data_IF_732529357814
#
_entry.id   IF_732529357814
#
_cell.length_a   1.000
_cell.length_b   1.000
_cell.length_c   1.000
_cell.angle_alpha   90.00
_cell.angle_beta   90.00
_cell.angle_gamma   90.00
#
_symmetry.space_group_name_H-M   'P 1'
#
loop_
_entity.id
_entity.type
_entity.pdbx_description
1 polymer ?
#
# COMPACT_ATOMS: atom_id res chain seq x y z
N UNK A 1 15.03 17.84 -43.13
CA UNK A 1 16.22 18.82 -42.97
C UNK A 1 17.37 19.00 -42.13
N UNK A 2 18.61 18.71 -42.11
CA UNK A 2 19.96 18.57 -41.21
C UNK A 2 20.33 19.49 -41.00
N UNK A 3 20.29 20.34 -39.79
CA UNK A 3 21.66 21.25 -39.53
C UNK A 3 20.84 21.85 -37.96
N UNK A 4 21.59 22.14 -36.88
CA UNK A 4 22.83 22.63 -36.52
C UNK A 4 23.36 22.09 -34.82
N UNK A 5 24.78 21.49 -34.45
CA UNK A 5 25.03 21.15 -33.51
C UNK A 5 25.57 22.33 -32.90
N UNK A 6 25.56 22.64 -31.52
CA UNK A 6 26.65 23.04 -30.36
C UNK A 6 26.09 22.89 -28.79
N UNK A 7 26.70 21.30 -28.53
CA UNK A 7 28.73 22.26 -27.91
C UNK A 7 28.35 22.67 -26.22
N UNK A 8 28.56 22.10 -25.24
CA UNK A 8 28.80 22.42 -24.12
C UNK A 8 28.93 23.90 -23.00
N UNK A 9 28.66 23.56 -21.95
CA UNK A 9 29.38 24.13 -20.63
C UNK A 9 29.24 23.01 -19.53
N UNK A 10 30.55 22.51 -19.32
CA UNK A 10 30.57 22.19 -18.05
C UNK A 10 31.25 22.72 -16.92
N UNK A 11 30.14 22.75 -15.77
CA UNK A 11 30.01 23.21 -14.04
C UNK A 11 30.42 22.69 -13.46
N UNK A 12 31.68 22.57 -13.06
CA UNK A 12 32.44 21.86 -11.96
C UNK A 12 32.41 22.82 -10.91
N UNK A 13 31.72 22.53 -9.76
CA UNK A 13 31.69 23.18 -8.24
C UNK A 13 31.85 22.27 -7.09
N UNK A 14 33.31 21.70 -6.74
CA UNK A 14 33.32 20.94 -5.91
C UNK A 14 32.88 21.79 -4.29
N UNK A 15 32.07 20.70 -3.74
CA UNK A 15 31.70 21.95 -2.61
C UNK A 15 31.83 20.76 -1.66
N UNK A 16 33.57 20.77 -0.85
CA UNK A 16 33.96 19.71 0.23
C UNK A 16 33.95 20.16 1.26
N UNK A 17 32.82 19.88 2.22
CA UNK A 17 32.08 20.12 3.30
C UNK A 17 32.66 18.91 4.55
N UNK A 18 33.34 18.72 4.89
CA UNK A 18 34.22 17.15 6.23
C UNK A 18 34.09 18.03 7.30
N UNK A 19 33.82 17.91 8.60
CA UNK A 19 33.28 18.22 9.72
C UNK A 19 31.96 17.39 10.56
N UNK A 20 32.19 16.79 11.23
CA UNK A 20 33.02 16.34 12.08
C UNK A 20 32.08 14.91 13.19
N UNK A 21 33.11 13.89 13.59
CA UNK A 21 32.39 12.78 14.46
C UNK A 21 32.40 13.45 16.03
N UNK A 22 31.43 12.99 16.86
CA UNK A 22 31.52 11.65 17.70
C UNK A 22 30.45 11.23 18.52
N UNK A 23 30.49 10.41 19.68
CA UNK A 23 29.26 9.66 19.47
C UNK A 23 28.78 10.02 21.00
N UNK A 24 27.54 9.55 21.28
CA UNK A 24 26.98 9.75 23.03
C UNK A 24 25.60 8.30 22.65
N UNK A 25 26.56 7.47 23.09
CA UNK A 25 25.44 6.34 23.90
C UNK A 25 24.20 6.70 24.90
N UNK A 26 22.93 6.52 24.86
CA UNK A 26 22.47 6.25 26.58
C UNK A 26 21.10 5.45 26.18
N UNK A 27 21.26 4.47 26.78
CA UNK A 27 20.21 3.85 27.67
C UNK A 27 19.06 3.03 26.64
N UNK A 28 19.10 2.06 26.97
CA UNK A 28 17.81 1.00 26.64
C UNK A 28 17.28 1.72 28.19
N UNK A 29 16.02 2.14 27.85
CA UNK A 29 15.00 2.27 28.80
C UNK A 29 14.17 1.13 29.02
N UNK A 30 13.58 -0.02 30.13
CA UNK A 30 12.83 -0.99 29.97
C UNK A 30 11.34 -0.67 29.25
N UNK A 31 11.22 -1.71 29.21
CA UNK A 31 9.37 -1.65 28.68
C UNK A 31 9.04 -2.16 29.34
N UNK A 32 7.79 -1.45 30.51
CA UNK A 32 7.61 -1.99 31.76
C UNK A 32 6.30 -2.85 31.44
N UNK A 33 6.53 -4.36 32.34
CA UNK A 33 5.59 -5.40 32.47
C UNK A 33 4.24 -5.17 32.44
N UNK A 34 3.24 -5.91 31.20
CA UNK A 34 2.28 -6.59 31.90
C UNK A 34 1.14 -5.74 32.78
N UNK A 35 -0.34 -6.03 31.76
CA UNK A 35 -1.30 -6.34 32.26
C UNK A 35 -2.27 -5.93 31.15
N UNK A 36 -3.96 -6.08 31.86
CA UNK A 36 -4.29 -7.72 31.84
C UNK A 36 -5.14 -8.76 31.43
N UNK A 37 -5.32 -10.21 31.13
CA UNK A 37 -6.28 -10.76 30.37
C UNK A 37 -7.38 -10.00 30.71
N UNK A 38 -8.21 -9.56 30.11
CA UNK A 38 -9.54 -9.60 30.24
C UNK A 38 -10.46 -10.10 28.69
N UNK A 39 -10.99 -11.92 28.63
CA UNK A 39 -12.49 -12.04 28.22
C UNK A 39 -13.04 -12.88 28.75
N UNK A 40 -14.08 -12.22 29.44
CA UNK A 40 -14.39 -13.22 30.47
C UNK A 40 -15.41 -13.74 29.29
N UNK A 41 -15.34 -15.59 29.22
CA UNK A 41 -16.44 -16.34 29.02
C UNK A 41 -18.05 -15.68 29.09
N UNK A 42 -19.04 -15.58 28.87
CA UNK A 42 -20.22 -15.22 28.55
C UNK A 42 -20.72 -16.68 27.94
N UNK A 43 -21.18 -17.43 28.02
CA UNK A 43 -22.07 -18.79 28.27
C UNK A 43 -23.62 -18.05 27.52
N UNK A 44 -23.62 -17.56 26.42
CA UNK A 44 -25.07 -17.24 25.63
C UNK A 44 -25.59 -18.41 25.79
N UNK A 45 -26.70 -18.53 26.75
CA UNK A 45 -27.93 -19.78 26.95
C UNK A 45 -28.77 -19.86 25.29
N UNK A 46 -28.38 -21.23 25.15
CA UNK A 46 -29.42 -21.89 23.88
C UNK A 46 -31.25 -21.52 24.61
N UNK A 47 -32.08 -20.51 23.67
CA UNK A 47 -33.39 -20.92 23.95
C UNK A 47 -33.37 -21.43 22.49
N UNK A 48 -34.73 -22.38 22.19
CA UNK A 48 -35.09 -22.70 21.43
C UNK A 48 -36.09 -21.53 20.97
N UNK A 49 -36.28 -21.48 19.96
CA UNK A 49 -37.94 -21.07 19.11
C UNK A 49 -38.38 -22.81 18.34
N UNK A 50 -39.99 -22.80 19.01
CA UNK A 50 -40.62 -23.76 18.05
C UNK A 50 -40.94 -23.29 17.09
N UNK A 51 -40.95 -24.73 16.50
CA UNK A 51 -41.50 -24.50 14.93
C UNK A 51 -42.85 -23.47 14.53
N UNK A 52 -42.49 -22.84 13.31
CA UNK A 52 -43.50 -22.30 12.78
C UNK A 52 -43.52 -22.41 11.16
N UNK A 53 -43.95 -23.12 10.77
CA UNK A 53 -44.85 -23.08 9.33
C UNK A 53 -43.94 -22.67 8.10
N UNK A 54 -43.60 -23.71 7.12
CA UNK A 54 -43.70 -24.33 5.95
C UNK A 54 -44.36 -23.14 5.15
N UNK A 55 -43.91 -22.00 4.59
CA UNK A 55 -44.28 -21.01 3.71
C UNK A 55 -43.27 -21.91 2.39
N UNK A 56 -44.23 -21.77 1.44
CA UNK A 56 -43.40 -21.99 -0.03
C UNK A 56 -42.64 -20.71 -0.40
N UNK A 57 -40.97 -20.87 -0.48
CA UNK A 57 -40.83 -19.77 -1.00
C UNK A 57 -40.58 -20.09 -2.30
N UNK A 58 -41.34 -19.07 -2.57
CA UNK A 58 -41.37 -18.60 -4.37
C UNK A 58 -39.74 -18.14 -4.60
N UNK A 59 -39.18 -18.92 -5.97
CA UNK A 59 -38.12 -18.71 -5.80
C UNK A 59 -37.87 -17.12 -6.61
N UNK A 60 -37.15 -15.85 -5.84
CA UNK A 60 -36.17 -14.74 -5.75
C UNK A 60 -35.90 -15.05 -6.78
N UNK A 61 -35.74 -13.16 -7.89
CA UNK A 61 -34.75 -13.62 -8.78
C UNK A 61 -33.48 -13.25 -8.18
N UNK A 62 -32.86 -14.39 -8.71
CA UNK A 62 -31.21 -14.70 -8.94
C UNK A 62 -30.49 -13.41 -8.98
N UNK A 63 -30.13 -12.22 -7.86
CA UNK A 63 -29.18 -11.01 -8.28
C UNK A 63 -28.24 -11.99 -9.07
N UNK A 64 -27.77 -12.04 -10.32
CA UNK A 64 -26.52 -12.15 -11.53
C UNK A 64 -25.74 -11.06 -10.69
N UNK A 65 -25.18 -11.46 -9.37
CA UNK A 65 -23.40 -11.05 -9.48
C UNK A 65 -22.68 -10.46 -10.40
N UNK A 66 -22.24 -9.52 -11.11
CA UNK A 66 -21.45 -9.95 -12.23
C UNK A 66 -20.13 -10.28 -11.78
N UNK A 67 -20.06 -10.94 -12.39
CA UNK A 67 -18.64 -11.71 -12.20
C UNK A 67 -17.55 -10.65 -11.94
N UNK A 68 -17.25 -10.35 -11.03
CA UNK A 68 -16.12 -9.34 -10.79
C UNK A 68 -15.27 -9.83 -11.35
N UNK A 69 -14.31 -9.28 -12.56
CA UNK A 69 -13.43 -10.16 -12.99
C UNK A 69 -12.42 -9.20 -12.15
N UNK A 70 -11.06 -10.03 -12.06
CA UNK A 70 -9.56 -9.60 -11.31
C UNK A 70 -9.07 -8.57 -11.70
N UNK A 71 -8.92 -7.45 -11.45
CA UNK A 71 -8.68 -6.34 -11.82
C UNK A 71 -7.26 -6.14 -12.82
N UNK A 72 -7.31 -5.36 -13.47
CA UNK A 72 -6.07 -6.15 -14.99
C UNK A 72 -4.63 -5.74 -13.99
N UNK A 73 -3.69 -6.22 -13.65
CA UNK A 73 -2.86 -5.81 -12.94
C UNK A 73 -2.06 -7.44 -13.49
N UNK A 74 -0.78 -7.05 -13.89
CA UNK A 74 0.11 -8.46 -14.03
C UNK A 74 0.81 -9.09 -12.75
N UNK A 75 0.86 -10.09 -12.86
CA UNK A 75 2.11 -10.72 -12.01
C UNK A 75 3.25 -10.36 -12.25
N UNK A 76 4.03 -9.97 -10.78
CA UNK A 76 5.59 -9.68 -10.68
C UNK A 76 4.86 -7.63 -11.27
N UNK A 77 4.11 -7.32 -11.04
CA UNK A 77 3.68 -5.51 -10.80
C UNK A 77 3.21 -4.92 -9.56
N UNK A 78 3.19 -3.73 -9.55
CA UNK A 78 2.36 -2.77 -8.20
C UNK A 78 1.28 -2.36 -9.08
N UNK A 79 0.01 -2.36 -9.26
CA UNK A 79 -0.90 -1.43 -10.12
C UNK A 79 -1.36 -0.51 -9.00
N UNK A 80 -1.30 0.78 -9.34
CA UNK A 80 -2.25 1.92 -8.73
C UNK A 80 -3.48 2.42 -9.19
N UNK A 81 -4.50 2.49 -8.63
CA UNK A 81 -5.34 3.77 -9.49
C UNK A 81 -6.39 4.29 -8.75
N UNK A 82 -6.47 5.46 -9.94
CA UNK A 82 -7.15 7.01 -9.36
C UNK A 82 -8.56 7.09 -8.41
N UNK A 83 -9.27 5.64 -8.33
CA UNK A 83 -10.29 5.41 -7.83
C UNK A 83 -10.62 4.33 -6.87
N UNK A 84 -11.02 4.42 -5.72
CA UNK A 84 -11.36 3.12 -4.89
C UNK A 84 -11.82 1.78 -6.09
N UNK A 85 -11.93 0.37 -5.55
CA UNK A 85 -12.43 -0.24 -6.21
C UNK A 85 -11.88 -0.81 -8.01
N UNK A 86 -10.17 -0.54 -7.95
CA UNK A 86 -9.80 -0.30 -8.85
C UNK A 86 -10.13 0.24 -10.23
N UNK A 87 -10.41 0.86 -10.28
CA UNK A 87 -11.10 2.29 -11.21
C UNK A 87 -10.36 3.13 -11.89
N UNK A 88 -11.09 3.55 -12.88
CA UNK A 88 -10.25 5.46 -13.46
C UNK A 88 -9.11 5.22 -14.01
N UNK A 89 -7.76 5.50 -13.91
CA UNK A 89 -6.36 5.58 -14.32
C UNK A 89 -5.69 4.67 -13.67
N UNK A 90 -5.22 4.01 -14.41
CA UNK A 90 -4.48 2.99 -13.80
C UNK A 90 -2.51 3.55 -14.00
N UNK A 91 -2.13 3.12 -13.10
CA UNK A 91 -0.35 3.05 -13.19
C UNK A 91 -0.07 1.64 -12.82
N UNK A 92 0.87 1.35 -13.91
CA UNK A 92 1.78 0.40 -13.55
C UNK A 92 3.20 0.17 -13.64
N UNK A 93 3.65 -0.60 -12.37
CA UNK A 93 4.84 -0.51 -11.83
C UNK A 93 5.87 -1.79 -11.78
N UNK A 94 6.51 -2.46 -12.41
CA UNK A 94 7.88 -3.72 -12.43
C UNK A 94 8.30 -3.55 -11.25
N UNK A 95 8.87 -2.71 -10.57
CA UNK A 95 9.87 -2.30 -9.39
C UNK A 95 10.59 -3.58 -9.31
N UNK A 96 10.73 -4.66 -9.84
CA UNK A 96 11.59 -5.53 -9.44
C UNK A 96 13.04 -5.31 -9.48
N UNK A 97 13.55 -4.38 -10.42
CA UNK A 97 15.05 -4.14 -10.00
C UNK A 97 14.70 -2.90 -9.01
N UNK A 98 14.07 -2.08 -8.58
CA UNK A 98 13.97 -0.89 -7.78
C UNK A 98 14.82 -1.49 -5.91
N UNK A 99 15.41 -0.53 -5.94
CA UNK A 99 16.39 -0.62 -4.64
C UNK A 99 15.21 -0.06 -3.44
N UNK A 100 15.27 -1.26 -2.22
CA UNK A 100 14.45 -0.69 -0.94
C UNK A 100 14.29 0.17 -0.61
N UNK A 101 15.86 1.05 -0.49
CA UNK A 101 15.94 2.22 0.43
C UNK A 101 15.08 3.77 -0.90
N UNK A 102 14.82 3.27 -1.77
CA UNK A 102 14.24 4.59 -2.71
C UNK A 102 12.97 4.57 -2.22
N UNK A 103 12.63 5.83 -2.05
CA UNK A 103 11.38 6.27 -2.19
C UNK A 103 11.08 7.01 -3.52
N UNK A 104 9.75 6.16 -4.43
CA UNK A 104 9.25 6.36 -5.79
C UNK A 104 8.12 7.30 -5.36
N UNK A 105 8.20 8.28 -5.39
CA UNK A 105 7.02 9.75 -5.68
C UNK A 105 5.86 9.19 -7.12
N UNK A 106 4.68 9.00 -6.77
CA UNK A 106 3.64 9.14 -7.97
C UNK A 106 4.07 10.02 -8.57
N UNK A 107 3.62 9.96 -9.98
CA UNK A 107 3.66 10.65 -11.11
C UNK A 107 2.53 12.13 -10.64
N UNK A 108 3.09 13.50 -10.72
CA UNK A 108 2.66 14.68 -9.97
C UNK A 108 0.37 14.89 -10.44
N UNK A 109 -0.05 14.86 -9.63
CA UNK A 109 -1.27 14.28 -10.15
C UNK A 109 -1.82 13.35 -9.99
N UNK A 110 -1.42 12.74 -10.27
CA UNK A 110 -2.12 11.32 -10.07
C UNK A 110 -2.16 11.04 -8.29
N UNK A 111 -2.85 10.68 -7.61
CA UNK A 111 -3.30 10.17 -6.75
C UNK A 111 -4.16 8.84 -6.36
N UNK A 112 -3.67 8.35 -5.64
CA UNK A 112 -3.65 6.29 -5.48
C UNK A 112 -4.73 6.22 -4.97
N UNK A 113 -5.94 5.35 -4.92
CA UNK A 113 -6.94 5.42 -3.85
C UNK A 113 -7.50 3.91 -3.88
N UNK A 114 -6.94 2.85 -4.65
CA UNK A 114 -6.79 1.60 -4.57
C UNK A 114 -5.95 1.32 -5.66
N UNK A 115 -5.10 -0.58 -4.87
CA UNK A 115 -4.35 -1.00 -5.60
C UNK A 115 -3.98 -2.48 -5.45
N UNK A 116 -3.25 -2.98 -6.12
CA UNK A 116 -2.95 -4.72 -5.96
C UNK A 116 -1.07 -4.70 -5.49
N UNK A 117 -0.63 -5.24 -5.40
CA UNK A 117 0.65 -5.38 -5.15
C UNK A 117 0.37 -7.44 -5.29
N UNK A 118 1.48 -7.47 -6.65
CA UNK A 118 1.45 -8.69 -7.47
C UNK A 118 2.89 -8.97 -7.51
N UNK A 119 3.67 -8.21 -7.16
CA UNK A 119 5.07 -8.06 -6.83
C UNK A 119 5.27 -9.41 -5.50
N UNK A 120 6.59 -10.09 -5.57
CA UNK A 120 6.92 -11.19 -4.53
C UNK A 120 7.26 -10.23 -3.49
N UNK A 121 7.48 -8.77 -3.31
CA UNK A 121 8.17 -8.32 -2.33
C UNK A 121 6.80 -7.41 -1.54
N UNK A 122 7.27 -7.52 -0.44
CA UNK A 122 6.65 -5.96 0.08
C UNK A 122 6.48 -4.91 0.08
N UNK A 123 5.66 -4.25 -0.16
CA UNK A 123 5.32 -2.51 -0.68
C UNK A 123 5.06 -2.07 1.01
N UNK A 124 5.24 -0.60 0.90
CA UNK A 124 4.83 0.62 1.81
C UNK A 124 4.47 1.76 0.72
N UNK A 125 2.94 2.27 0.64
CA UNK A 125 2.30 2.82 0.49
C UNK A 125 2.35 4.00 1.35
N UNK A 126 2.90 5.41 1.14
CA UNK A 126 2.76 6.53 1.91
C UNK A 126 1.90 7.34 1.47
N UNK A 127 1.23 8.15 2.33
CA UNK A 127 0.11 9.51 2.24
C UNK A 127 1.36 11.03 1.76
N UNK A 128 1.90 10.45 2.24
CA UNK A 128 3.52 11.99 1.68
C UNK A 128 4.06 11.60 0.21
N UNK A 129 4.69 12.37 -0.59
CA UNK A 129 5.49 12.17 -1.63
C UNK A 129 6.57 11.54 -1.58
N UNK A 130 7.54 12.00 0.00
CA UNK A 130 8.34 12.17 0.25
C UNK A 130 9.14 10.98 1.24
N UNK A 131 8.24 10.04 1.33
CA UNK A 131 7.94 8.42 2.46
C UNK A 131 8.60 9.13 3.57
N UNK A 132 8.41 10.24 4.17
CA UNK A 132 8.22 10.30 5.65
C UNK A 132 7.58 9.50 6.31
N UNK A 133 8.50 9.12 7.82
CA UNK A 133 7.81 8.65 8.67
C UNK A 133 6.57 9.59 9.85
N UNK A 134 6.81 10.94 9.58
CA UNK A 134 5.81 11.70 10.47
C UNK A 134 4.48 11.35 9.69
N UNK A 135 4.11 11.47 8.60
CA UNK A 135 2.79 10.51 7.76
C UNK A 135 2.96 9.72 7.59
N UNK A 136 1.46 9.55 7.65
CA UNK A 136 0.76 8.29 7.77
C UNK A 136 0.96 7.32 6.60
N UNK A 137 1.84 6.00 6.62
CA UNK A 137 1.76 4.86 5.76
C UNK A 137 1.74 3.54 6.36
N UNK A 138 1.42 2.55 5.60
CA UNK A 138 1.50 1.23 5.69
C UNK A 138 2.31 0.53 4.82
N UNK A 139 2.96 -0.24 5.26
CA UNK A 139 3.13 -1.90 4.78
C UNK A 139 2.23 -3.22 4.58
N UNK A 140 2.42 -3.66 3.15
CA UNK A 140 0.88 -5.04 2.67
C UNK A 140 2.40 -5.97 2.16
N UNK A 141 1.73 -6.62 1.97
CA UNK A 141 2.96 -8.05 1.78
C UNK A 141 2.74 -8.27 0.52
N UNK A 142 3.70 -8.66 -0.16
CA UNK A 142 3.71 -9.19 -1.53
C UNK A 142 3.27 -10.87 -1.78
N UNK A 143 3.32 -11.21 -3.27
CA UNK A 143 2.34 -12.73 -3.50
C UNK A 143 1.36 -12.39 -3.72
N UNK A 144 0.58 -11.20 -4.03
CA UNK A 144 -0.62 -10.72 -4.38
C UNK A 144 -1.59 -10.11 -2.83
N UNK A 145 -1.72 -8.99 -2.76
CA UNK A 145 -2.42 -8.39 -2.12
C UNK A 145 -2.87 -7.10 -3.00
N UNK A 146 -4.66 -7.20 -2.62
CA UNK A 146 -5.49 -6.67 -3.38
C UNK A 146 -6.27 -5.51 -2.15
N UNK A 147 -5.92 -4.34 -2.40
CA UNK A 147 -6.65 -3.40 -1.67
C UNK A 147 -7.64 -2.37 -2.00
N UNK A 148 -9.01 -2.76 -2.08
CA UNK A 148 -10.33 -1.94 -3.22
C UNK A 148 -10.05 -0.69 -2.63
N UNK A 149 -9.73 -0.26 -1.55
CA UNK A 149 -10.00 1.33 -0.52
C UNK A 149 -9.01 1.28 0.31
N UNK A 150 -8.22 1.78 -0.28
CA UNK A 150 -6.37 2.41 0.54
C UNK A 150 -6.74 3.23 1.55
N UNK A 151 -6.19 2.84 2.91
CA UNK A 151 -6.72 3.60 3.91
C UNK A 151 -6.54 5.31 4.05
N UNK A 152 -6.01 5.70 3.06
CA UNK A 152 -5.30 7.05 2.83
C UNK A 152 -4.94 7.16 1.11
N UNK A 153 -4.90 8.71 0.77
CA UNK A 153 -4.52 8.44 -0.84
C UNK A 153 -2.83 8.27 -0.54
N UNK A 154 -2.57 7.53 -1.94
CA UNK A 154 -1.41 7.41 -1.74
C UNK A 154 -0.41 8.14 -2.77
N UNK A 155 0.65 8.54 -2.59
CA UNK A 155 1.78 9.69 -3.25
C UNK A 155 3.09 9.50 -2.91
N UNK A 156 3.31 8.22 -2.61
CA UNK A 156 4.73 7.62 -2.46
C UNK A 156 4.85 5.88 -2.32
N UNK A 157 5.56 5.27 -2.56
CA UNK A 157 5.36 3.65 -2.43
C UNK A 157 7.47 3.58 -2.14
N UNK A 158 7.97 2.87 -1.21
CA UNK A 158 8.59 2.20 -1.04
C UNK A 158 8.71 0.41 -1.08
N UNK A 159 9.70 -0.49 -1.58
CA UNK A 159 9.70 -1.79 -1.88
C UNK A 159 10.68 -2.50 -0.82
N UNK A 160 10.45 -3.66 -0.19
CA UNK A 160 11.24 -3.89 0.88
C UNK A 160 11.92 -5.78 0.10
N UNK A 161 12.60 -6.00 0.52
CA UNK A 161 13.27 -7.31 0.31
C UNK A 161 12.32 -8.88 1.08
#
# INVERSE_FOLDING_TARGET
MPRVLLLATAGLLAGTGMASAAPSSQAASAMPSAQPAHASASPSTHASPTAHHLAPSAPGPALTHPATSDPACTVGELCLWTTESYSGTTQHYDLRTANPEDCIPLPEGFEGHSFVNRLTRDVTIYQSEECTTEGDFTTYPGGGTYVPQSPFVVRAIKIWN
#
